data_IF_102585713542
#
_entry.id   IF_102585713542
#
_cell.length_a   1.000
_cell.length_b   1.000
_cell.length_c   1.000
_cell.angle_alpha   90.00
_cell.angle_beta   90.00
_cell.angle_gamma   90.00
#
_symmetry.space_group_name_H-M   'P 1'
#
loop_
_entity.id
_entity.type
_entity.pdbx_description
1 polymer ?
#
# COMPACT_ATOMS: atom_id res chain seq x y z
N UNK A 1 -40.59 -6.38 78.67
CA UNK A 1 -39.06 -6.45 77.54
C UNK A 1 -39.24 -6.45 76.13
N UNK A 2 -39.46 -5.59 75.50
CA UNK A 2 -39.66 -5.37 74.39
C UNK A 2 -38.25 -4.60 73.46
N UNK A 3 -38.78 -5.43 72.35
CA UNK A 3 -38.09 -5.07 71.62
C UNK A 3 -37.34 -3.89 71.20
N UNK A 4 -35.88 -3.73 71.27
CA UNK A 4 -34.90 -2.69 70.66
C UNK A 4 -34.12 -3.42 68.86
N UNK A 5 -34.56 -4.42 68.94
CA UNK A 5 -33.59 -5.26 67.78
C UNK A 5 -34.14 -5.23 66.38
N UNK A 6 -35.43 -4.43 65.67
CA UNK A 6 -35.93 -4.76 64.69
C UNK A 6 -35.47 -3.64 63.92
N UNK A 7 -34.69 -2.31 64.43
CA UNK A 7 -34.45 -0.75 63.64
C UNK A 7 -33.23 -0.83 62.97
N UNK A 8 -32.23 -1.39 63.57
CA UNK A 8 -30.88 -1.24 63.22
C UNK A 8 -31.12 -2.71 61.34
N UNK A 9 -31.37 -3.86 61.59
CA UNK A 9 -31.53 -4.82 60.49
C UNK A 9 -32.37 -4.20 59.33
N UNK A 10 -33.67 -3.34 59.60
CA UNK A 10 -34.32 -2.84 58.51
C UNK A 10 -33.44 -1.67 57.55
N UNK A 11 -32.35 -1.02 58.57
CA UNK A 11 -31.74 0.34 58.10
C UNK A 11 -30.61 -0.42 57.09
N UNK A 12 -29.83 -1.35 57.54
CA UNK A 12 -28.79 -2.48 56.77
C UNK A 12 -29.63 -2.97 55.55
N UNK A 13 -30.42 -3.66 55.51
CA UNK A 13 -31.47 -4.08 54.28
C UNK A 13 -31.72 -3.21 53.03
N UNK A 14 -32.38 -1.87 54.02
CA UNK A 14 -32.61 -0.75 52.61
C UNK A 14 -31.35 -0.29 52.26
N UNK A 15 -30.56 -0.15 53.02
CA UNK A 15 -28.55 -0.05 52.28
C UNK A 15 -28.21 -0.92 50.98
N UNK A 16 -28.11 -2.04 51.61
CA UNK A 16 -28.20 -3.34 50.91
C UNK A 16 -28.54 -3.19 49.73
N UNK A 17 -30.22 -3.00 49.78
CA UNK A 17 -30.60 -2.78 49.09
C UNK A 17 -30.38 -1.56 47.84
N UNK A 18 -29.96 -0.82 48.13
CA UNK A 18 -29.73 0.57 46.93
C UNK A 18 -28.01 0.02 46.50
N UNK A 19 -27.54 -0.95 47.14
CA UNK A 19 -26.04 -0.80 47.05
C UNK A 19 -26.49 -2.12 45.95
N UNK A 20 -26.99 -2.74 45.92
CA UNK A 20 -27.63 -3.85 44.52
C UNK A 20 -28.45 -2.86 43.73
N UNK A 21 -28.89 -1.95 44.05
CA UNK A 21 -29.53 -1.09 42.63
C UNK A 21 -28.60 -0.47 42.10
N UNK A 22 -27.36 0.17 43.01
CA UNK A 22 -26.27 0.99 42.29
C UNK A 22 -25.47 0.27 41.13
N UNK A 23 -25.27 -1.11 41.96
CA UNK A 23 -24.33 -2.40 41.41
C UNK A 23 -25.00 -2.69 40.15
N UNK A 24 -26.37 -3.08 40.26
CA UNK A 24 -26.89 -3.34 38.61
C UNK A 24 -27.47 -2.11 38.04
N UNK A 25 -27.50 -1.06 38.34
CA UNK A 25 -27.66 0.18 37.66
C UNK A 25 -26.07 0.51 36.77
N UNK A 26 -25.00 0.18 37.41
CA UNK A 26 -23.83 0.25 37.28
C UNK A 26 -22.98 -0.66 36.06
N UNK A 27 -24.23 -2.09 36.38
CA UNK A 27 -24.05 -3.44 35.27
C UNK A 27 -25.16 -3.70 34.50
N UNK A 28 -25.62 -2.27 34.29
CA UNK A 28 -26.54 -2.24 33.21
C UNK A 28 -25.71 -1.34 32.14
N UNK A 29 -25.14 -0.10 32.66
CA UNK A 29 -24.35 0.76 32.04
C UNK A 29 -23.21 0.47 31.57
N UNK A 30 -22.76 -0.98 31.74
CA UNK A 30 -21.70 -1.92 31.40
C UNK A 30 -22.19 -3.00 30.62
N UNK A 31 -23.57 -3.08 29.96
CA UNK A 31 -24.12 -3.87 28.85
C UNK A 31 -23.48 -2.98 28.09
N UNK A 32 -22.76 -3.79 27.20
CA UNK A 32 -21.78 -4.29 26.04
C UNK A 32 -23.11 -3.67 24.64
N UNK A 33 -22.69 -1.71 24.88
CA UNK A 33 -23.35 -1.19 23.72
C UNK A 33 -21.95 -1.69 23.03
N UNK A 34 -21.15 -2.50 22.02
CA UNK A 34 -19.78 -2.04 21.29
C UNK A 34 -20.19 -0.73 20.79
N UNK A 35 -18.83 0.26 21.38
CA UNK A 35 -19.04 1.63 20.99
C UNK A 35 -18.98 2.21 19.54
N UNK A 36 -19.27 2.68 19.04
CA UNK A 36 -19.49 2.93 17.57
C UNK A 36 -18.16 3.41 17.57
N UNK A 37 -17.11 3.68 17.81
CA UNK A 37 -15.75 3.39 18.21
C UNK A 37 -15.07 1.82 17.56
N UNK A 38 -15.78 1.04 18.75
CA UNK A 38 -15.38 -0.44 18.57
C UNK A 38 -16.06 -0.92 16.89
N UNK A 39 -17.06 -0.50 16.35
CA UNK A 39 -17.66 -0.60 15.52
C UNK A 39 -16.84 -0.60 14.01
N UNK A 40 -16.54 0.86 14.47
CA UNK A 40 -15.52 1.08 13.40
C UNK A 40 -14.17 0.63 13.03
N UNK A 41 -13.58 0.15 14.52
CA UNK A 41 -12.08 -0.56 14.45
C UNK A 41 -12.27 -1.74 13.84
N UNK A 42 -13.16 -2.33 14.33
CA UNK A 42 -13.63 -3.73 13.83
C UNK A 42 -13.83 -3.71 12.00
N UNK A 43 -14.85 -2.91 11.86
CA UNK A 43 -15.39 -2.59 10.61
C UNK A 43 -13.86 -2.40 9.97
N UNK A 44 -13.14 -1.75 10.05
CA UNK A 44 -11.75 -1.28 9.13
C UNK A 44 -10.85 -2.38 9.55
N UNK A 45 -10.86 -2.94 10.45
CA UNK A 45 -9.86 -4.35 10.24
C UNK A 45 -10.25 -5.62 9.67
N UNK A 46 -11.76 -5.60 9.64
CA UNK A 46 -12.24 -6.75 8.71
C UNK A 46 -12.47 -6.03 7.01
N UNK A 47 -12.12 -5.13 7.00
CA UNK A 47 -11.64 -4.44 5.30
C UNK A 47 -10.34 -5.37 4.98
N UNK A 48 -9.50 -4.65 6.09
CA UNK A 48 -8.13 -5.07 5.43
C UNK A 48 -7.68 -6.50 5.68
N UNK A 49 -8.47 -7.12 6.41
CA UNK A 49 -8.27 -8.59 6.51
C UNK A 49 -8.98 -9.23 5.04
N UNK A 50 -9.84 -8.16 4.67
CA UNK A 50 -10.66 -9.04 3.47
C UNK A 50 -9.61 -8.93 2.33
N UNK A 51 -9.00 -7.35 1.65
CA UNK A 51 -7.74 -6.77 1.05
C UNK A 51 -6.99 -7.83 1.07
N UNK A 52 -5.80 -8.22 2.42
CA UNK A 52 -4.89 -9.10 2.41
C UNK A 52 -4.98 -10.52 1.47
N UNK A 53 -6.48 -11.05 1.83
CA UNK A 53 -6.75 -12.40 1.01
C UNK A 53 -7.09 -12.40 -0.42
N UNK A 54 -7.43 -11.01 -1.04
CA UNK A 54 -8.12 -11.29 -2.30
C UNK A 54 -6.98 -10.55 -2.96
N UNK A 55 -5.38 -10.16 -2.62
CA UNK A 55 -4.27 -9.38 -2.93
C UNK A 55 -3.77 -10.76 -3.91
N UNK A 56 -3.07 -10.44 -5.10
CA UNK A 56 -2.24 -11.03 -5.62
C UNK A 56 -0.63 -10.79 -5.44
N UNK A 57 -0.07 -11.88 -6.00
CA UNK A 57 1.08 -12.45 -4.84
C UNK A 57 2.18 -10.87 -4.86
N UNK A 58 2.28 -10.46 -6.11
CA UNK A 58 2.87 -9.03 -6.37
C UNK A 58 2.69 -8.10 -4.82
N UNK A 59 1.57 -7.86 -5.10
CA UNK A 59 0.69 -7.09 -4.12
C UNK A 59 0.97 -7.44 -2.65
N UNK A 60 0.38 -8.65 -2.54
CA UNK A 60 0.61 -9.09 -1.03
C UNK A 60 2.40 -8.96 -0.74
N UNK A 61 2.71 -9.55 -1.37
CA UNK A 61 4.71 -9.28 -1.55
C UNK A 61 5.08 -7.85 -1.05
N UNK A 62 4.62 -6.83 -1.95
CA UNK A 62 4.46 -5.05 -1.43
C UNK A 62 4.13 -4.78 0.21
N UNK A 63 3.14 -5.62 0.25
CA UNK A 63 2.44 -5.21 1.41
C UNK A 63 3.24 -5.81 2.60
N UNK A 64 3.83 -6.83 2.21
CA UNK A 64 4.76 -7.30 4.04
C UNK A 64 5.80 -6.72 3.67
N UNK A 65 6.54 -6.42 2.60
CA UNK A 65 7.74 -5.53 3.15
C UNK A 65 6.97 -4.21 3.37
N UNK A 66 6.11 -3.20 3.22
CA UNK A 66 5.85 -2.07 4.17
C UNK A 66 5.62 -2.50 5.38
N UNK A 67 4.66 -3.51 5.92
CA UNK A 67 4.50 -4.00 7.49
C UNK A 67 6.02 -4.16 7.84
N UNK A 68 6.38 -5.06 6.97
CA UNK A 68 7.90 -5.41 8.24
C UNK A 68 8.66 -4.16 8.21
N UNK A 69 8.98 -3.22 7.36
CA UNK A 69 9.54 -2.25 7.64
C UNK A 69 9.14 -1.06 9.02
N UNK A 70 7.67 -0.95 8.40
CA UNK A 70 6.85 0.06 9.60
C UNK A 70 7.00 -0.43 10.78
N UNK A 71 6.76 -1.42 10.83
CA UNK A 71 6.79 -2.12 12.33
C UNK A 71 8.23 -2.34 13.06
N UNK A 72 9.13 -3.10 12.18
CA UNK A 72 10.29 -3.23 12.69
C UNK A 72 11.58 -2.93 12.73
N UNK A 73 11.36 -2.14 11.13
CA UNK A 73 12.56 -1.18 10.20
C UNK A 73 13.46 -2.11 10.18
N UNK A 74 13.16 -2.96 8.91
CA UNK A 74 14.25 -4.30 8.42
C UNK A 74 13.05 -4.45 7.48
N UNK A 75 14.22 -4.60 6.22
CA UNK A 75 13.47 -5.10 4.82
C UNK A 75 12.77 -6.50 5.01
N UNK A 76 11.76 -6.70 4.43
CA UNK A 76 11.22 -8.02 4.11
C UNK A 76 12.23 -9.47 3.59
N UNK A 77 12.82 -10.22 4.18
CA UNK A 77 13.44 -11.54 4.01
C UNK A 77 12.68 -12.19 2.82
N UNK A 78 12.74 -12.08 1.65
CA UNK A 78 12.66 -13.12 0.50
C UNK A 78 12.16 -14.33 0.63
N UNK A 79 13.39 -14.95 0.96
CA UNK A 79 13.34 -16.72 1.56
C UNK A 79 12.54 -16.78 2.50
N UNK A 80 11.77 -15.91 3.57
CA UNK A 80 11.45 -16.10 4.43
C UNK A 80 9.70 -15.81 4.36
N UNK A 81 9.66 -15.30 3.44
CA UNK A 81 8.24 -14.87 2.85
C UNK A 81 7.63 -16.13 1.75
N UNK A 82 8.65 -16.59 1.32
CA UNK A 82 8.21 -17.95 0.14
C UNK A 82 8.07 -18.83 0.93
N UNK A 83 8.48 -19.43 1.99
CA UNK A 83 8.49 -20.41 3.27
C UNK A 83 6.45 -20.25 3.61
N UNK A 84 6.40 -19.13 3.58
CA UNK A 84 5.02 -19.11 3.97
C UNK A 84 3.64 -18.94 2.72
N UNK A 85 4.35 -18.88 1.60
CA UNK A 85 3.66 -18.95 0.14
C UNK A 85 3.43 -20.40 -0.24
N UNK A 86 2.12 -20.56 -0.31
CA UNK A 86 1.80 -22.09 -1.51
C UNK A 86 0.89 -21.72 -2.83
N UNK A 87 0.69 -21.44 -3.69
CA UNK A 87 1.88 -23.35 -4.26
C UNK A 87 3.03 -22.19 -4.69
N UNK A 88 4.30 -22.50 -5.22
CA UNK A 88 5.55 -22.03 -5.12
C UNK A 88 5.81 -21.79 -7.19
N UNK A 89 4.77 -22.37 -7.59
CA UNK A 89 4.51 -22.29 -9.20
C UNK A 89 3.79 -20.71 -9.44
N UNK A 90 3.68 -19.78 -8.51
CA UNK A 90 2.94 -18.40 -8.55
C UNK A 90 4.34 -17.64 -8.31
N UNK A 91 5.38 -18.05 -7.52
CA UNK A 91 6.68 -17.08 -7.73
C UNK A 91 7.55 -17.40 -8.52
N UNK A 92 7.67 -18.30 -9.35
CA UNK A 92 8.33 -18.42 -10.77
C UNK A 92 8.59 -16.82 -11.40
N UNK A 93 7.69 -16.13 -11.85
CA UNK A 93 8.01 -15.02 -12.36
C UNK A 93 8.87 -14.07 -11.54
N UNK A 94 8.74 -13.95 -10.23
CA UNK A 94 8.86 -13.19 -8.98
C UNK A 94 10.62 -13.68 -8.76
N UNK A 95 10.92 -14.23 -8.98
CA UNK A 95 12.40 -15.22 -8.56
C UNK A 95 13.51 -15.09 -9.43
N UNK A 96 12.86 -15.42 -10.99
CA UNK A 96 13.17 -15.29 -12.58
C UNK A 96 13.38 -14.15 -13.16
N UNK A 97 12.46 -13.02 -13.06
CA UNK A 97 12.35 -12.16 -14.01
C UNK A 97 13.38 -11.36 -13.08
N UNK A 98 13.87 -10.19 -13.94
CA UNK A 98 14.31 -9.17 -13.95
C UNK A 98 14.07 -7.67 -14.60
N UNK A 99 13.16 -6.77 -13.83
CA UNK A 99 12.07 -5.54 -14.26
C UNK A 99 12.27 -4.52 -13.54
N UNK A 100 12.32 -3.53 -13.83
CA UNK A 100 12.27 -2.06 -13.16
C UNK A 100 10.65 -2.71 -12.76
N UNK A 101 9.93 -1.47 -11.30
CA UNK A 101 8.87 -1.78 -11.06
C UNK A 101 8.44 -0.55 -9.89
N UNK A 102 7.36 -0.17 -9.68
CA UNK A 102 6.71 1.08 -9.60
C UNK A 102 5.65 0.18 -8.10
N UNK A 103 5.74 0.79 -7.08
CA UNK A 103 5.40 0.74 -6.25
C UNK A 103 4.32 1.77 -5.64
N UNK A 104 3.56 1.72 -5.78
CA UNK A 104 2.14 2.90 -5.51
C UNK A 104 1.21 2.84 -4.03
N UNK A 105 1.53 3.50 -3.28
CA UNK A 105 0.99 3.77 -2.34
C UNK A 105 -0.25 4.56 -2.42
N UNK A 106 -1.85 4.24 -1.53
CA UNK A 106 -2.79 5.02 -1.47
C UNK A 106 -3.43 4.86 -0.53
N UNK A 107 -3.95 5.62 0.28
CA UNK A 107 -4.52 6.02 1.61
C UNK A 107 -6.01 6.88 1.50
N UNK A 108 -7.45 6.18 1.42
CA UNK A 108 -8.33 6.14 1.22
C UNK A 108 -8.49 6.87 -0.25
N UNK A 109 -7.72 6.66 -1.34
CA UNK A 109 -7.72 6.91 -2.97
C UNK A 109 -6.64 7.67 -3.14
N UNK A 110 -5.84 8.51 -2.35
CA UNK A 110 -5.08 9.08 -2.34
C UNK A 110 -3.62 8.95 -2.29
N UNK A 111 -3.11 9.47 -3.13
CA UNK A 111 -1.46 9.33 -3.25
C UNK A 111 -0.77 9.02 -2.22
N UNK A 112 0.31 8.35 -1.19
CA UNK A 112 0.46 8.16 -0.12
C UNK A 112 2.18 8.19 -0.38
N UNK A 113 2.46 7.38 -1.37
CA UNK A 113 4.11 7.23 -1.70
C UNK A 113 3.86 6.74 -3.00
N UNK A 114 5.26 6.98 -3.67
CA UNK A 114 5.43 6.11 -5.15
C UNK A 114 6.85 6.18 -5.43
N UNK A 115 7.73 5.14 -5.42
CA UNK A 115 8.94 5.08 -5.52
C UNK A 115 8.76 3.74 -6.64
N UNK A 116 9.69 3.74 -7.77
CA UNK A 116 10.01 2.75 -8.57
C UNK A 116 11.70 2.75 -9.85
N UNK A 117 11.76 2.06 -10.01
CA UNK A 117 12.84 1.89 -10.53
C UNK A 117 12.72 1.64 -12.34
N UNK A 118 13.21 2.49 -13.34
CA UNK A 118 12.75 2.12 -14.41
C UNK A 118 13.72 0.96 -15.40
N UNK A 119 14.86 0.73 -14.82
CA UNK A 119 15.21 -1.18 -14.88
C UNK A 119 15.54 -1.67 -13.59
N UNK A 120 15.80 -2.75 -14.24
CA UNK A 120 16.01 -3.68 -12.95
C UNK A 120 17.56 -3.44 -12.23
N UNK A 121 17.45 -3.39 -10.79
CA UNK A 121 18.35 -2.75 -9.68
C UNK A 121 18.84 -4.17 -9.13
N UNK A 122 18.03 -4.52 -8.71
CA UNK A 122 18.11 -5.82 -7.79
C UNK A 122 18.19 -7.04 -9.01
N UNK A 123 18.74 -8.51 -7.84
CA UNK A 123 19.14 -9.72 -8.48
C UNK A 123 17.44 -9.97 -9.32
N UNK A 124 16.24 -9.75 -8.68
CA UNK A 124 15.21 -10.66 -9.05
C UNK A 124 14.03 -9.35 -8.92
N UNK A 125 12.65 -9.99 -9.49
CA UNK A 125 11.22 -9.01 -9.41
C UNK A 125 10.71 -8.68 -7.94
N UNK A 126 11.40 -9.96 -7.12
CA UNK A 126 10.78 -9.95 -5.87
C UNK A 126 11.52 -8.44 -4.98
N UNK A 127 12.48 -9.25 -4.90
CA UNK A 127 13.56 -8.43 -4.18
C UNK A 127 13.72 -6.74 -5.09
N UNK A 128 13.39 -6.47 -6.25
CA UNK A 128 13.09 -5.15 -6.68
C UNK A 128 12.07 -4.45 -6.28
N UNK A 129 10.67 -5.58 -6.35
CA UNK A 129 9.34 -4.98 -5.92
C UNK A 129 9.74 -4.64 -3.97
N UNK A 130 10.38 -5.43 -2.85
CA UNK A 130 10.35 -5.33 -1.62
C UNK A 130 11.33 -4.06 -1.42
N UNK A 131 12.22 -3.77 -1.91
CA UNK A 131 13.27 -2.16 -1.94
C UNK A 131 12.04 -1.06 -2.24
N UNK A 132 11.32 -1.25 -3.75
CA UNK A 132 10.61 -0.01 -3.88
C UNK A 132 9.88 0.26 -3.07
N UNK A 133 8.82 -1.28 -2.79
CA UNK A 133 7.86 -0.73 -1.50
C UNK A 133 8.29 0.04 -0.39
N UNK A 134 9.56 -0.52 0.16
CA UNK A 134 9.84 0.22 1.33
C UNK A 134 10.28 1.29 1.43
N UNK A 135 10.99 2.07 0.10
CA UNK A 135 11.07 3.24 -0.47
C UNK A 135 10.12 4.25 -0.45
N UNK A 136 9.00 3.60 -1.33
CA UNK A 136 7.75 4.12 -0.99
C UNK A 136 7.11 4.46 0.24
N UNK A 137 7.25 3.98 1.01
CA UNK A 137 6.80 4.15 2.28
C UNK A 137 7.53 4.75 3.11
N UNK A 138 8.48 5.13 3.24
CA UNK A 138 9.65 5.84 3.78
C UNK A 138 10.88 6.74 3.00
N UNK A 139 10.69 6.81 1.63
CA UNK A 139 12.21 7.44 1.42
C UNK A 139 11.06 8.45 0.17
N UNK A 140 9.90 8.31 -0.11
CA UNK A 140 9.50 9.38 -1.06
C UNK A 140 9.19 10.64 -0.53
N UNK A 141 10.31 11.90 -1.10
CA UNK A 141 10.42 13.14 -0.69
C UNK A 141 9.12 14.09 -0.87
N UNK A 142 8.03 13.70 -1.05
CA UNK A 142 6.83 14.44 -1.00
C UNK A 142 5.99 13.79 -0.04
N UNK A 143 6.49 12.83 0.80
CA UNK A 143 5.34 12.69 1.86
C UNK A 143 6.07 11.86 3.28
N UNK A 144 5.98 12.39 4.60
CA UNK A 144 6.72 12.17 5.50
C UNK A 144 6.24 10.20 5.53
N UNK A 145 7.63 9.76 6.28
CA UNK A 145 7.28 7.93 6.39
C UNK A 145 6.02 7.71 6.58
N UNK A 146 5.50 6.55 6.71
CA UNK A 146 3.79 5.82 6.35
C UNK A 146 4.20 5.13 8.38
N UNK A 147 3.41 5.55 9.35
CA UNK A 147 3.55 5.01 10.36
C UNK A 147 2.61 3.43 10.57
N UNK A 148 2.77 3.15 11.56
CA UNK A 148 2.20 1.68 11.84
C UNK A 148 0.51 1.74 11.87
N UNK A 149 -0.17 2.69 12.14
CA UNK A 149 -1.64 3.37 12.20
C UNK A 149 -1.99 3.46 11.15
N UNK A 150 -1.41 3.90 9.82
CA UNK A 150 -2.12 3.64 8.98
C UNK A 150 -2.04 2.60 8.20
N UNK A 151 -1.47 1.64 8.42
CA UNK A 151 -1.12 0.43 7.43
C UNK A 151 -2.50 -0.35 7.02
N UNK A 152 -3.57 -0.16 7.95
CA UNK A 152 -4.83 -1.06 8.05
C UNK A 152 -5.56 -0.26 6.47
N UNK A 153 -5.06 1.03 6.35
CA UNK A 153 -5.78 1.84 5.65
C UNK A 153 -5.11 2.04 4.17
N UNK A 154 -3.68 1.40 3.58
CA UNK A 154 -3.54 1.26 2.61
C UNK A 154 -3.94 0.07 1.71
N UNK A 155 -4.00 1.20 0.55
CA UNK A 155 -3.97 0.33 -0.85
C UNK A 155 -2.50 0.53 -1.49
N UNK A 156 -2.19 -0.41 -2.23
CA UNK A 156 -1.16 -0.91 -2.51
C UNK A 156 -1.13 -1.37 -4.03
N UNK A 157 -0.37 -0.65 -4.74
CA UNK A 157 -0.31 -1.21 -6.12
C UNK A 157 1.13 -1.19 -6.82
N UNK A 158 1.09 -2.49 -7.47
CA UNK A 158 2.54 -3.00 -8.19
C UNK A 158 2.40 -2.89 -9.65
N UNK A 159 3.08 -1.92 -10.30
CA UNK A 159 3.47 -1.84 -11.92
C UNK A 159 4.66 -2.46 -12.25
N UNK A 160 4.45 -3.41 -13.06
CA UNK A 160 5.89 -4.00 -13.77
C UNK A 160 6.38 -3.37 -14.82
N UNK A 161 7.44 -3.09 -14.91
CA UNK A 161 7.49 -2.51 -16.42
C UNK A 161 8.14 -4.04 -17.30
N UNK A 162 7.56 -3.89 -18.29
CA UNK A 162 8.05 -4.59 -19.39
C UNK A 162 9.58 -4.37 -20.17
N UNK A 163 9.25 -5.31 -21.04
CA UNK A 163 10.40 -5.18 -22.04
C UNK A 163 10.73 -3.56 -22.81
N UNK A 164 11.85 -3.27 -23.02
CA UNK A 164 12.08 -1.82 -23.73
C UNK A 164 12.31 -1.90 -25.04
N UNK A 165 11.46 -1.62 -25.98
CA UNK A 165 11.11 -1.92 -27.54
C UNK A 165 11.89 -0.21 -28.29
N UNK A 166 12.74 -0.51 -28.74
CA UNK A 166 13.45 1.01 -29.81
C UNK A 166 12.32 1.30 -30.80
N UNK A 167 11.91 2.24 -30.94
CA UNK A 167 10.29 2.79 -32.17
C UNK A 167 11.05 3.71 -32.64
N UNK A 168 10.53 4.04 -34.10
CA UNK A 168 11.33 4.70 -34.79
C UNK A 168 10.18 5.94 -34.99
N UNK A 169 9.05 6.15 -34.73
CA UNK A 169 8.43 7.45 -34.90
C UNK A 169 7.22 7.28 -33.29
N UNK A 170 6.71 8.53 -33.40
CA UNK A 170 5.74 8.72 -31.60
C UNK A 170 4.62 8.43 -31.93
N UNK A 171 3.96 8.33 -33.38
CA UNK A 171 2.74 7.25 -34.13
C UNK A 171 3.09 5.91 -33.55
N UNK A 172 4.35 5.24 -32.91
CA UNK A 172 4.08 4.14 -32.69
C UNK A 172 3.73 4.36 -31.29
N UNK A 173 3.53 5.13 -30.56
CA UNK A 173 2.78 4.56 -29.53
C UNK A 173 1.17 5.16 -29.48
N UNK A 174 1.00 4.11 -28.54
CA UNK A 174 -0.82 4.49 -27.90
C UNK A 174 -0.04 4.77 -26.37
N UNK A 175 -1.03 5.83 -26.19
CA UNK A 175 -0.77 6.87 -24.78
C UNK A 175 -1.63 5.67 -23.56
N UNK A 176 -2.31 4.56 -23.79
CA UNK A 176 -3.36 4.13 -23.29
C UNK A 176 -2.46 2.56 -22.77
N UNK A 177 -1.69 2.18 -23.82
CA UNK A 177 -1.39 0.62 -23.48
C UNK A 177 0.54 1.05 -23.63
N UNK A 178 1.06 1.89 -23.70
CA UNK A 178 2.56 2.23 -23.90
C UNK A 178 3.23 3.07 -23.35
N UNK A 179 4.35 2.89 -22.16
CA UNK A 179 4.62 4.01 -21.55
C UNK A 179 5.86 4.36 -22.95
N UNK A 180 6.34 5.09 -21.87
CA UNK A 180 7.65 5.54 -23.14
C UNK A 180 8.65 5.95 -22.28
N UNK A 181 10.13 5.69 -22.96
CA UNK A 181 11.12 6.23 -22.50
C UNK A 181 12.08 7.28 -23.49
N UNK A 182 12.66 8.25 -23.73
CA UNK A 182 13.30 9.17 -23.99
C UNK A 182 14.86 9.14 -23.59
N UNK A 183 15.67 9.29 -24.99
CA UNK A 183 17.17 9.03 -24.46
C UNK A 183 17.81 10.07 -25.22
N UNK A 184 18.91 10.85 -24.50
CA UNK A 184 19.33 11.66 -25.09
C UNK A 184 20.73 12.18 -24.62
N UNK A 185 22.00 11.89 -25.18
CA UNK A 185 22.93 12.46 -24.50
C UNK A 185 23.55 11.94 -23.07
N UNK A 186 22.96 10.88 -22.53
CA UNK A 186 23.32 10.43 -21.53
C UNK A 186 22.21 10.61 -20.66
N UNK A 187 21.05 11.03 -20.58
CA UNK A 187 20.46 11.78 -20.12
C UNK A 187 18.86 10.89 -20.71
N UNK A 188 18.32 10.04 -19.72
CA UNK A 188 17.14 9.62 -19.85
C UNK A 188 15.44 9.79 -18.92
N UNK A 189 14.46 9.81 -19.55
CA UNK A 189 13.34 10.10 -18.72
C UNK A 189 12.51 8.94 -19.25
N UNK A 190 11.44 8.66 -18.48
CA UNK A 190 10.51 7.46 -18.77
C UNK A 190 9.15 8.30 -17.97
N UNK A 191 7.76 8.06 -18.81
CA UNK A 191 6.75 8.08 -18.60
C UNK A 191 5.88 6.77 -18.27
N UNK A 192 5.06 6.68 -17.73
CA UNK A 192 3.31 5.51 -17.75
C UNK A 192 2.44 5.72 -18.44
N UNK A 193 1.90 4.99 -19.21
CA UNK A 193 1.09 4.96 -19.67
C UNK A 193 -0.19 5.01 -18.68
N UNK A 194 -1.21 5.57 -19.34
CA UNK A 194 -2.31 5.67 -18.87
C UNK A 194 -2.76 6.62 -18.21
N UNK A 195 -1.83 8.04 -17.84
CA UNK A 195 -1.75 8.92 -16.54
C UNK A 195 -2.72 9.96 -17.59
N UNK A 196 -3.80 10.22 -16.26
CA UNK A 196 -4.40 11.27 -16.41
C UNK A 196 -4.04 12.85 -16.98
N UNK A 197 -4.52 13.12 -17.89
CA UNK A 197 -4.36 14.45 -18.21
C UNK A 197 -3.40 14.32 -19.30
N UNK A 198 -3.07 13.12 -19.97
CA UNK A 198 -1.90 12.63 -21.24
C UNK A 198 -2.74 12.26 -22.09
N UNK A 199 -3.30 12.94 -23.06
CA UNK A 199 -3.98 12.64 -24.23
C UNK A 199 -3.46 12.30 -25.31
N UNK A 200 -2.48 12.64 -25.68
CA UNK A 200 -1.39 12.37 -26.61
C UNK A 200 0.20 11.70 -26.47
N UNK A 201 0.21 10.62 -27.80
CA UNK A 201 1.90 10.29 -27.61
C UNK A 201 2.84 11.86 -27.84
N UNK A 202 2.64 12.92 -28.23
CA UNK A 202 3.47 14.32 -27.98
C UNK A 202 3.62 14.49 -26.61
N UNK A 203 2.44 14.80 -26.23
CA UNK A 203 2.58 15.29 -24.73
C UNK A 203 3.28 14.32 -23.77
N UNK A 204 2.88 12.75 -24.13
CA UNK A 204 4.03 11.94 -23.43
C UNK A 204 5.10 11.93 -23.67
N UNK A 205 5.95 12.27 -24.72
CA UNK A 205 7.38 12.52 -24.85
C UNK A 205 7.84 13.90 -24.18
N UNK A 206 6.79 14.72 -24.53
CA UNK A 206 7.55 15.98 -24.11
C UNK A 206 7.42 16.23 -22.56
N UNK A 207 6.79 15.50 -21.40
CA UNK A 207 6.79 15.37 -20.51
C UNK A 207 7.92 14.62 -19.69
N UNK A 208 8.35 12.75 -20.72
CA UNK A 208 9.41 12.27 -20.26
C UNK A 208 10.53 13.12 -20.53
N UNK A 209 10.66 13.80 -21.68
CA UNK A 209 11.80 14.52 -21.93
C UNK A 209 12.02 15.91 -20.57
N UNK A 210 10.71 16.64 -20.49
CA UNK A 210 11.14 17.65 -19.03
C UNK A 210 11.51 16.80 -17.84
N UNK A 211 10.69 15.55 -18.01
CA UNK A 211 11.84 14.61 -16.08
C UNK A 211 13.24 14.54 -16.44
N UNK A 212 13.81 14.02 -17.81
CA UNK A 212 15.02 14.02 -17.62
C UNK A 212 15.54 15.27 -17.92
N UNK A 213 15.35 16.50 -18.13
CA UNK A 213 16.24 17.34 -18.44
C UNK A 213 16.67 18.02 -19.77
N UNK A 214 15.10 17.59 -20.50
CA UNK A 214 15.98 17.77 -22.11
C UNK A 214 14.99 18.60 -22.74
N UNK A 215 15.38 19.65 -23.51
CA UNK A 215 14.75 20.52 -24.09
C UNK A 215 13.39 20.27 -25.21
N UNK A 216 12.51 20.25 -25.51
CA UNK A 216 11.74 20.18 -26.14
C UNK A 216 11.84 20.04 -27.72
N UNK A 217 13.02 21.21 -28.61
CA UNK A 217 13.64 20.75 -29.76
C UNK A 217 14.66 20.05 -29.46
N UNK A 218 15.65 19.17 -28.66
CA UNK A 218 16.51 18.16 -28.95
C UNK A 218 16.03 16.75 -29.35
N UNK A 219 16.51 16.35 -29.96
CA UNK A 219 16.33 14.86 -30.65
C UNK A 219 16.93 13.96 -29.83
N UNK A 220 15.36 12.68 -30.14
CA UNK A 220 15.97 11.93 -28.81
C UNK A 220 15.72 10.66 -29.41
N UNK A 221 16.53 9.42 -28.85
CA UNK A 221 16.05 8.19 -29.05
C UNK A 221 14.66 7.95 -28.66
N UNK A 222 13.97 7.38 -29.27
CA UNK A 222 12.19 6.96 -28.73
C UNK A 222 12.41 5.63 -28.74
N UNK A 223 11.84 4.93 -27.09
CA UNK A 223 11.42 3.53 -26.91
C UNK A 223 10.54 3.72 -26.20
N UNK A 224 9.60 2.20 -26.56
CA UNK A 224 8.47 2.11 -25.73
C UNK A 224 8.41 0.87 -25.01
N UNK A 225 7.74 0.52 -24.02
CA UNK A 225 7.02 -0.56 -23.08
C UNK A 225 5.68 -0.80 -22.44
N UNK A 226 5.37 -1.91 -22.43
CA UNK A 226 4.09 -2.00 -21.95
C UNK A 226 4.13 -2.25 -20.45
N UNK A 227 3.10 -1.98 -19.27
CA UNK A 227 3.19 -2.22 -18.29
C UNK A 227 2.18 -2.86 -17.57
N UNK A 228 2.75 -3.98 -16.82
CA UNK A 228 1.68 -5.54 -16.43
C UNK A 228 1.27 -4.71 -14.51
N UNK A 229 0.27 -4.74 -14.53
CA UNK A 229 -0.47 -4.03 -13.73
C UNK A 229 -0.97 -4.73 -12.74
N UNK A 230 -0.30 -4.74 -11.57
CA UNK A 230 -0.96 -5.62 -10.60
C UNK A 230 -1.71 -4.88 -9.19
N UNK A 231 -2.90 -5.14 -8.77
CA UNK A 231 -4.00 -4.55 -8.37
C UNK A 231 -4.67 -5.44 -7.55
#
# INVERSE_FOLDING_TARGET
MEDIGGGREKEAEKTIKGLREIAAFIEAGVRNRDSLLDKHINERRDIYDLKKRTENIYVALARAAVEEWVQKGKYLDWEAFMDIILPREALEDLEKKRAGTFVSIHNNGHLRGCIGTTMATMENLAEEIIHNAVKAASEDPRFYPVRSNELEDLEIKVDGLGEIEAISAIQDLDVKKYGVVVESKGRRGLLLPDLEGVDTPQQQVDIAKEKAGISKGEEVNLYRFEVIRYE
#
